data_IF_513821707796
#
_entry.id   IF_513821707796
#
_cell.length_a   1.000
_cell.length_b   1.000
_cell.length_c   1.000
_cell.angle_alpha   90.00
_cell.angle_beta   90.00
_cell.angle_gamma   90.00
#
_symmetry.space_group_name_H-M   'P 1'
#
loop_
_entity.id
_entity.type
_entity.pdbx_description
1 polymer ?
#
# COMPACT_ATOMS: atom_id res chain seq x y z
N UNK A 1 34.99 17.86 -39.66
CA UNK A 1 36.38 17.16 -40.60
C UNK A 1 36.43 16.37 -39.17
N UNK A 2 36.65 15.49 -39.35
CA UNK A 2 36.84 14.53 -38.41
C UNK A 2 37.31 13.06 -39.12
N UNK A 3 37.89 13.28 -40.38
CA UNK A 3 38.43 11.63 -41.23
C UNK A 3 39.52 11.97 -40.88
N UNK A 4 40.16 10.27 -40.18
CA UNK A 4 41.13 9.96 -39.95
C UNK A 4 41.38 8.27 -38.61
N UNK A 5 40.23 7.70 -38.89
CA UNK A 5 39.86 6.52 -38.23
C UNK A 5 39.78 5.44 -38.63
N UNK A 6 40.35 4.97 -39.90
CA UNK A 6 40.31 3.47 -40.70
C UNK A 6 41.06 2.81 -40.43
N UNK A 7 42.20 3.21 -40.67
CA UNK A 7 43.46 2.28 -40.86
C UNK A 7 44.01 1.68 -39.80
N UNK A 8 43.73 1.72 -38.11
CA UNK A 8 44.84 1.07 -37.63
C UNK A 8 44.58 -0.66 -37.20
N UNK A 9 45.86 -0.91 -37.53
CA UNK A 9 45.50 -2.83 -37.19
C UNK A 9 45.48 -2.91 -35.72
N UNK A 10 44.35 -4.14 -35.30
CA UNK A 10 44.48 -4.82 -34.13
C UNK A 10 46.25 -5.21 -33.86
N UNK A 11 46.54 -5.01 -32.01
CA UNK A 11 47.45 -5.68 -31.93
C UNK A 11 48.19 -6.45 -32.60
N UNK A 12 47.47 -7.74 -32.37
CA UNK A 12 47.81 -9.43 -33.28
C UNK A 12 48.19 -8.86 -34.57
N UNK A 13 47.30 -8.27 -35.17
CA UNK A 13 47.64 -8.09 -36.70
C UNK A 13 49.09 -7.02 -37.34
N UNK A 14 48.87 -6.05 -36.67
CA UNK A 14 50.43 -5.35 -36.52
C UNK A 14 51.34 -6.30 -35.79
N UNK A 15 51.32 -6.96 -34.85
CA UNK A 15 52.25 -8.01 -34.54
C UNK A 15 52.79 -9.58 -35.53
N UNK A 16 51.87 -9.71 -36.23
CA UNK A 16 52.14 -10.81 -37.45
C UNK A 16 52.47 -9.96 -38.91
N UNK A 17 52.23 -8.90 -38.68
CA UNK A 17 53.15 -8.69 -40.10
C UNK A 17 54.07 -7.52 -39.93
N UNK A 18 54.75 -7.62 -38.67
CA UNK A 18 55.95 -7.68 -38.56
C UNK A 18 56.93 -8.93 -38.33
N UNK A 19 56.14 -9.81 -37.59
CA UNK A 19 56.50 -11.55 -37.92
C UNK A 19 56.59 -11.26 -39.25
N UNK A 20 55.98 -11.67 -40.44
CA UNK A 20 56.12 -11.95 -41.51
C UNK A 20 57.42 -11.30 -42.09
N UNK A 21 57.82 -9.94 -42.17
CA UNK A 21 58.48 -9.03 -42.52
C UNK A 21 60.36 -9.33 -42.52
N UNK A 22 60.31 -9.90 -40.91
CA UNK A 22 61.46 -10.39 -40.16
C UNK A 22 61.38 -12.16 -40.24
N UNK A 23 61.15 -12.66 -41.05
CA UNK A 23 61.01 -14.37 -41.27
C UNK A 23 61.63 -15.14 -40.13
N UNK A 24 63.36 -14.86 -40.03
CA UNK A 24 64.10 -15.49 -39.91
C UNK A 24 64.79 -15.03 -38.55
N UNK A 25 64.91 -13.67 -38.08
CA UNK A 25 65.20 -13.26 -36.68
C UNK A 25 64.16 -12.56 -35.58
N UNK A 26 62.94 -13.04 -35.77
CA UNK A 26 61.92 -12.52 -35.27
C UNK A 26 61.44 -12.91 -33.83
N UNK A 27 62.18 -11.59 -32.82
CA UNK A 27 61.57 -11.85 -30.89
C UNK A 27 61.13 -10.20 -30.94
N UNK A 28 60.17 -11.07 -29.80
CA UNK A 28 59.35 -9.86 -29.58
C UNK A 28 59.98 -9.22 -28.76
N UNK A 29 61.19 -9.47 -27.99
CA UNK A 29 62.40 -8.73 -27.03
C UNK A 29 62.73 -7.71 -28.41
N UNK A 30 63.04 -7.60 -29.62
CA UNK A 30 63.49 -7.05 -30.60
C UNK A 30 62.07 -6.22 -31.92
N UNK A 31 61.33 -6.23 -31.47
CA UNK A 31 60.34 -5.30 -31.73
C UNK A 31 59.96 -3.73 -31.38
N UNK A 32 60.19 -3.05 -32.80
CA UNK A 32 60.47 -1.71 -32.43
C UNK A 32 59.03 -1.41 -32.16
N UNK A 33 58.82 -0.58 -30.96
CA UNK A 33 57.65 -0.32 -30.43
C UNK A 33 57.55 1.57 -31.27
N UNK A 34 58.53 1.78 -31.82
CA UNK A 34 57.78 3.56 -32.90
C UNK A 34 56.91 2.86 -34.09
N UNK A 35 57.26 1.78 -34.67
CA UNK A 35 56.52 1.22 -35.63
C UNK A 35 55.02 0.36 -34.91
N UNK A 36 55.23 -0.31 -34.16
CA UNK A 36 53.82 -0.55 -33.21
C UNK A 36 52.84 0.29 -33.08
N UNK A 37 53.75 1.51 -32.89
CA UNK A 37 52.87 2.77 -32.43
C UNK A 37 52.18 3.56 -33.32
N UNK A 38 52.75 3.50 -34.91
CA UNK A 38 52.15 4.15 -35.83
C UNK A 38 51.47 2.95 -36.65
N UNK A 39 51.53 1.29 -36.48
CA UNK A 39 50.34 0.58 -36.89
C UNK A 39 49.25 0.36 -36.36
N UNK A 40 49.00 0.59 -34.72
CA UNK A 40 48.21 0.03 -34.13
C UNK A 40 47.84 1.51 -33.65
N UNK A 41 48.19 3.09 -33.43
CA UNK A 41 48.10 4.11 -32.58
C UNK A 41 48.26 4.06 -30.90
N UNK A 42 48.66 2.56 -30.85
CA UNK A 42 48.69 2.37 -28.94
C UNK A 42 49.99 3.04 -29.04
N UNK A 43 50.41 3.82 -27.60
CA UNK A 43 51.06 4.89 -26.96
C UNK A 43 52.00 3.78 -26.93
N UNK A 44 53.49 4.27 -26.89
CA UNK A 44 54.85 3.63 -26.47
C UNK A 44 54.93 3.07 -25.54
N UNK A 45 54.25 4.17 -24.21
CA UNK A 45 54.15 3.64 -22.99
C UNK A 45 53.15 2.43 -22.59
N UNK A 46 52.26 2.56 -22.97
CA UNK A 46 51.62 1.02 -22.84
C UNK A 46 52.26 -0.34 -24.00
N UNK A 47 52.63 -0.34 -25.83
CA UNK A 47 53.48 -0.88 -26.28
C UNK A 47 54.35 -1.24 -25.06
N UNK A 48 55.60 -0.81 -24.17
CA UNK A 48 56.25 -1.48 -23.47
C UNK A 48 56.23 -2.12 -22.04
N UNK A 49 54.71 -1.42 -21.50
CA UNK A 49 54.20 -2.39 -20.39
C UNK A 49 53.88 -3.87 -21.44
N UNK A 50 53.20 -4.06 -22.60
CA UNK A 50 52.55 -5.31 -23.31
C UNK A 50 54.32 -6.23 -23.61
N UNK A 51 54.93 -5.30 -24.02
CA UNK A 51 56.36 -5.78 -24.77
C UNK A 51 56.94 -6.24 -23.33
N UNK A 52 56.65 -6.19 -22.17
CA UNK A 52 57.32 -7.42 -21.10
C UNK A 52 56.71 -8.15 -20.63
N UNK A 53 55.50 -8.18 -20.77
CA UNK A 53 54.47 -9.52 -20.89
C UNK A 53 54.48 -10.32 -22.60
N UNK A 54 55.35 -10.20 -22.95
CA UNK A 54 55.53 -10.70 -24.79
C UNK A 54 54.50 -10.24 -25.95
N UNK A 55 53.70 -9.31 -25.45
CA UNK A 55 52.31 -8.99 -25.98
C UNK A 55 50.76 -9.22 -25.76
N UNK A 56 50.77 -10.20 -24.27
CA UNK A 56 49.55 -10.46 -23.70
C UNK A 56 49.32 -9.63 -22.88
N UNK A 57 47.80 -9.27 -23.57
CA UNK A 57 47.36 -8.59 -22.39
C UNK A 57 46.91 -9.14 -20.88
N UNK A 58 47.57 -8.32 -20.37
CA UNK A 58 47.54 -8.66 -18.37
C UNK A 58 46.27 -7.87 -18.10
N UNK A 59 45.02 -8.47 -17.68
CA UNK A 59 43.82 -7.87 -17.12
C UNK A 59 44.42 -6.69 -16.06
N UNK A 60 43.79 -5.53 -16.11
CA UNK A 60 44.12 -4.46 -15.22
C UNK A 60 43.73 -4.85 -13.83
N UNK A 61 45.09 -4.72 -12.56
CA UNK A 61 45.06 -5.46 -11.57
C UNK A 61 44.00 -5.30 -10.79
N UNK A 62 42.61 -4.21 -10.45
CA UNK A 62 41.80 -3.78 -9.97
C UNK A 62 40.36 -4.19 -10.79
N UNK A 63 40.30 -5.47 -12.25
CA UNK A 63 39.53 -6.07 -12.77
C UNK A 63 39.26 -6.72 -11.34
N UNK A 64 37.56 -6.95 -11.79
CA UNK A 64 36.88 -7.44 -10.89
C UNK A 64 36.43 -7.36 -9.21
N UNK A 65 37.87 -6.42 -8.76
CA UNK A 65 37.55 -5.67 -7.18
C UNK A 65 36.56 -5.00 -7.26
N UNK A 66 35.18 -5.27 -6.32
CA UNK A 66 34.92 -4.58 -6.10
C UNK A 66 34.79 -3.81 -4.66
N UNK A 67 33.92 -2.31 -4.84
CA UNK A 67 34.13 -1.26 -3.97
C UNK A 67 33.77 -2.29 -2.37
N UNK A 68 34.50 -2.10 -0.91
CA UNK A 68 33.77 -2.57 0.36
C UNK A 68 32.50 -1.57 0.36
N UNK A 69 32.76 -0.66 0.14
CA UNK A 69 31.50 1.06 0.27
C UNK A 69 30.72 1.02 -0.87
N UNK A 70 29.81 0.43 -0.76
CA UNK A 70 28.22 0.40 -1.78
C UNK A 70 27.29 2.02 -1.49
N UNK A 71 26.74 2.49 -1.75
CA UNK A 71 25.56 2.91 -1.89
C UNK A 71 24.43 2.18 -1.06
N UNK A 72 24.40 1.38 -0.72
CA UNK A 72 23.59 0.48 -0.12
C UNK A 72 24.60 0.03 1.46
N UNK A 73 25.63 0.30 1.39
CA UNK A 73 26.39 0.30 3.01
C UNK A 73 25.94 0.95 3.65
N UNK A 74 25.01 0.63 4.96
CA UNK A 74 24.49 1.26 6.07
C UNK A 74 22.53 0.60 6.24
N UNK A 75 22.79 0.03 4.86
CA UNK A 75 21.26 -0.43 4.40
C UNK A 75 21.29 -2.32 4.35
N UNK A 76 22.01 -2.72 4.30
CA UNK A 76 22.11 -3.91 4.26
C UNK A 76 21.28 -4.62 5.20
N UNK A 77 21.91 -4.27 6.60
CA UNK A 77 20.86 -4.86 7.79
C UNK A 77 19.30 -4.81 7.83
N UNK A 78 18.66 -3.58 7.11
CA UNK A 78 16.98 -3.37 6.68
C UNK A 78 16.78 -4.22 5.68
N UNK A 79 17.77 -4.85 4.27
CA UNK A 79 17.72 -5.45 3.46
C UNK A 79 17.38 -6.55 3.66
N UNK A 80 18.32 -7.57 4.57
CA UNK A 80 18.49 -8.65 5.02
C UNK A 80 16.96 -9.15 5.60
N UNK A 81 16.62 -8.27 7.18
CA UNK A 81 15.33 -8.57 7.34
C UNK A 81 14.80 -8.49 6.53
N UNK A 82 14.34 -7.56 5.50
CA UNK A 82 12.95 -7.64 4.84
C UNK A 82 13.02 -9.07 3.86
N UNK A 83 14.27 -9.57 3.64
CA UNK A 83 14.18 -10.67 2.66
C UNK A 83 13.82 -11.83 3.59
N UNK A 84 14.42 -11.95 4.92
CA UNK A 84 14.38 -12.74 6.07
C UNK A 84 12.64 -12.79 6.25
N UNK A 85 11.89 -11.62 5.94
CA UNK A 85 10.99 -11.77 6.52
C UNK A 85 9.65 -11.89 5.22
N UNK A 86 10.24 -12.56 3.93
CA UNK A 86 9.70 -12.61 2.85
C UNK A 86 9.52 -11.19 1.81
N UNK A 87 9.52 -10.09 2.31
CA UNK A 87 9.53 -8.77 1.45
C UNK A 87 10.68 -9.20 0.42
N UNK A 88 9.98 -9.95 -0.88
CA UNK A 88 11.13 -9.69 -2.18
C UNK A 88 10.96 -8.87 -2.95
N UNK A 89 9.80 -8.00 -2.91
CA UNK A 89 9.51 -7.11 -4.24
C UNK A 89 10.59 -5.76 -3.75
N UNK A 90 11.66 -5.38 -4.68
CA UNK A 90 12.66 -4.67 -4.81
C UNK A 90 12.16 -3.30 -5.00
N UNK A 91 10.59 -2.86 -5.74
CA UNK A 91 10.15 -1.59 -5.68
C UNK A 91 9.65 -1.16 -4.49
N UNK A 92 9.02 -2.38 -3.51
CA UNK A 92 8.61 -1.88 -1.73
C UNK A 92 10.04 -1.68 -1.10
N UNK A 93 11.23 -3.03 -0.99
CA UNK A 93 12.09 -2.70 -0.41
C UNK A 93 13.04 -0.89 -0.50
N UNK A 94 12.90 -1.08 -1.83
CA UNK A 94 13.54 0.21 -2.80
C UNK A 94 12.51 1.76 -1.91
N UNK A 95 11.26 1.32 -2.03
CA UNK A 95 10.53 2.63 -0.95
C UNK A 95 10.95 2.53 0.73
N UNK A 96 10.77 1.77 1.02
CA UNK A 96 11.48 1.37 2.34
C UNK A 96 12.53 2.05 2.42
N UNK A 97 13.51 2.11 1.90
CA UNK A 97 14.25 2.13 2.37
C UNK A 97 15.28 3.92 1.68
N UNK A 98 14.10 4.81 1.03
CA UNK A 98 14.28 5.83 0.45
C UNK A 98 13.33 6.54 2.17
N UNK A 99 12.43 5.94 2.77
CA UNK A 99 12.08 6.80 3.72
C UNK A 99 13.38 6.63 5.10
N UNK A 100 14.59 5.92 5.26
CA UNK A 100 15.57 5.57 5.61
C UNK A 100 16.54 6.79 5.24
N UNK A 101 16.63 7.87 4.19
CA UNK A 101 17.67 8.17 3.55
C UNK A 101 18.58 7.69 2.58
N UNK A 102 17.90 6.67 1.91
CA UNK A 102 18.89 5.80 0.90
C UNK A 102 18.96 6.71 -0.54
N UNK A 103 19.48 6.88 -0.78
CA UNK A 103 19.59 7.70 -2.09
C UNK A 103 20.27 6.97 -3.17
N UNK A 104 20.39 5.85 -3.02
CA UNK A 104 20.81 4.78 -4.61
C UNK A 104 19.31 4.30 -5.67
N UNK A 105 19.54 4.03 -5.99
CA UNK A 105 18.74 3.08 -7.15
C UNK A 105 18.05 2.16 -7.10
N UNK A 106 17.02 1.71 -7.57
CA UNK A 106 16.04 0.56 -7.63
C UNK A 106 17.05 -0.54 -7.82
N UNK A 107 17.91 -0.28 -9.04
CA UNK A 107 18.15 -1.23 -9.87
C UNK A 107 19.32 -2.08 -8.84
N UNK A 108 19.98 -1.33 -7.84
CA UNK A 108 20.93 -1.75 -7.12
C UNK A 108 20.46 -2.96 -5.95
N UNK A 109 18.90 -2.29 -5.70
CA UNK A 109 18.32 -2.97 -4.75
C UNK A 109 18.01 -4.46 -5.50
N UNK A 110 17.75 -4.22 -6.70
CA UNK A 110 17.43 -5.49 -7.13
C UNK A 110 18.82 -6.77 -7.51
N UNK A 111 19.65 -6.01 -7.79
CA UNK A 111 20.73 -7.12 -7.86
C UNK A 111 21.08 -7.60 -6.29
N UNK A 112 20.56 -6.41 -5.57
CA UNK A 112 21.05 -6.79 -3.73
C UNK A 112 20.20 -8.41 -3.83
N UNK A 113 18.89 -8.23 -3.67
CA UNK A 113 18.07 -9.33 -3.33
C UNK A 113 18.41 -10.31 -4.43
N UNK A 114 18.77 -10.33 -5.31
CA UNK A 114 19.15 -11.10 -6.65
C UNK A 114 19.86 -12.20 -6.13
N UNK A 115 21.36 -11.25 -5.76
CA UNK A 115 22.54 -12.07 -5.25
C UNK A 115 22.09 -12.58 -3.53
N UNK A 116 21.17 -12.26 -3.25
CA UNK A 116 20.95 -12.51 -1.64
C UNK A 116 19.06 -14.10 -1.69
N UNK A 117 19.48 -14.02 -2.48
CA UNK A 117 18.00 -15.29 -2.46
C UNK A 117 18.25 -16.29 -1.25
N UNK A 118 19.01 -16.38 -0.66
CA UNK A 118 19.57 -17.78 0.19
C UNK A 118 18.86 -17.13 1.53
N UNK A 119 18.73 -15.76 1.64
CA UNK A 119 18.02 -15.22 2.73
C UNK A 119 16.59 -15.21 2.74
N UNK A 120 15.72 -15.69 1.69
CA UNK A 120 14.50 -15.59 1.35
C UNK A 120 14.10 -17.06 2.04
N UNK A 121 13.13 -17.15 2.51
CA UNK A 121 12.34 -18.11 2.78
C UNK A 121 12.03 -19.06 1.95
N UNK A 122 11.89 -20.74 1.32
CA UNK A 122 11.69 -21.32 0.22
C UNK A 122 10.57 -20.91 -0.16
N UNK A 123 10.37 -21.09 -1.32
CA UNK A 123 8.76 -20.34 -1.97
C UNK A 123 7.97 -21.49 -1.70
N UNK A 124 6.42 -21.12 -1.19
CA UNK A 124 5.62 -22.18 -1.92
C UNK A 124 4.98 -22.51 -3.21
N UNK A 125 5.03 -23.74 -3.12
CA UNK A 125 4.73 -23.91 -4.99
C UNK A 125 4.04 -23.21 -5.54
N UNK A 126 4.42 -22.72 -6.34
CA UNK A 126 3.96 -22.26 -7.65
C UNK A 126 3.17 -23.47 -8.31
N UNK A 127 1.72 -23.30 -8.35
CA UNK A 127 0.89 -24.09 -8.92
C UNK A 127 1.24 -23.79 -10.58
N UNK A 128 1.28 -24.19 -11.59
CA UNK A 128 0.68 -24.01 -12.56
C UNK A 128 -0.06 -23.42 -13.15
N UNK A 129 -0.19 -22.71 -13.62
CA UNK A 129 -1.30 -22.13 -14.19
C UNK A 129 -2.35 -23.12 -15.34
N UNK A 130 -3.24 -23.97 -14.95
CA UNK A 130 -4.54 -24.60 -15.97
C UNK A 130 -5.12 -23.59 -16.05
N UNK A 131 -4.58 -24.00 -17.86
CA UNK A 131 -5.42 -22.57 -18.65
C UNK A 131 -6.64 -22.60 -19.77
N UNK A 132 -7.65 -22.07 -19.14
CA UNK A 132 -8.73 -21.73 -20.39
C UNK A 132 -8.27 -20.52 -20.66
N UNK A 133 -7.78 -20.31 -21.77
CA UNK A 133 -7.01 -19.00 -22.81
C UNK A 133 -8.31 -18.17 -22.94
N UNK A 134 -9.13 -17.72 -22.08
CA UNK A 134 -10.08 -16.66 -22.25
C UNK A 134 -9.71 -15.51 -22.53
N UNK A 135 -10.13 -14.33 -23.82
CA UNK A 135 -9.95 -13.05 -24.10
C UNK A 135 -10.47 -12.23 -22.95
N UNK A 136 -9.49 -11.42 -22.44
CA UNK A 136 -9.27 -10.55 -20.87
C UNK A 136 -10.53 -9.66 -21.47
N UNK A 137 -11.16 -9.58 -20.99
CA UNK A 137 -12.34 -8.36 -20.50
C UNK A 137 -11.55 -6.93 -20.62
N UNK A 138 -12.10 -6.29 -21.17
CA UNK A 138 -11.71 -4.51 -21.11
C UNK A 138 -13.04 -3.86 -21.08
N UNK A 139 -12.81 -2.32 -20.61
CA UNK A 139 -14.53 -1.36 -20.51
C UNK A 139 -13.66 -0.41 -20.72
N UNK A 140 -14.55 0.10 -20.97
CA UNK A 140 -14.62 2.01 -21.14
C UNK A 140 -13.95 2.48 -20.19
N UNK A 141 -13.16 3.71 -20.62
CA UNK A 141 -12.62 4.69 -19.52
C UNK A 141 -13.86 5.19 -18.74
N UNK A 142 -13.64 4.89 -17.14
CA UNK A 142 -14.74 5.41 -16.26
C UNK A 142 -15.91 4.55 -15.91
N UNK A 143 -16.23 3.53 -17.01
CA UNK A 143 -17.53 2.79 -16.89
C UNK A 143 -17.22 1.63 -15.49
N UNK A 144 -16.41 1.02 -15.36
CA UNK A 144 -16.66 -0.36 -14.45
C UNK A 144 -15.59 -0.23 -13.36
N UNK A 145 -15.96 0.08 -11.79
CA UNK A 145 -14.81 0.02 -11.20
C UNK A 145 -14.97 -1.24 -10.43
N UNK A 146 -13.88 -2.24 -10.10
CA UNK A 146 -14.15 -3.39 -9.39
C UNK A 146 -14.36 -3.57 -8.01
N UNK A 147 -15.07 -4.04 -6.96
CA UNK A 147 -14.87 -4.05 -5.38
C UNK A 147 -14.83 -5.22 -4.79
N UNK A 148 -13.97 -5.34 -3.82
CA UNK A 148 -13.84 -6.61 -2.91
C UNK A 148 -13.46 -6.25 -1.36
N UNK A 149 -13.40 -7.41 -0.72
CA UNK A 149 -13.03 -7.34 0.88
C UNK A 149 -12.09 -8.13 0.59
N UNK A 150 -10.95 -7.71 1.28
CA UNK A 150 -10.20 -8.91 1.68
C UNK A 150 -9.79 -8.67 3.50
N UNK A 151 -9.78 -10.27 3.73
CA UNK A 151 -9.49 -10.24 5.22
C UNK A 151 -7.87 -10.52 5.44
N UNK A 152 -7.24 -9.27 6.80
CA UNK A 152 -6.13 -9.03 6.46
C UNK A 152 -5.51 -9.23 7.58
N UNK A 153 -4.27 -9.73 8.23
CA UNK A 153 -3.88 -9.81 9.24
C UNK A 153 -2.66 -8.78 9.50
N UNK A 154 -2.99 -7.36 10.92
CA UNK A 154 -2.08 -6.33 10.33
C UNK A 154 -1.56 -6.78 11.97
N UNK A 155 -0.35 -6.21 11.85
CA UNK A 155 1.09 -6.30 13.12
C UNK A 155 1.06 -5.41 13.93
N UNK A 156 0.86 -4.79 15.07
CA UNK A 156 1.75 -3.85 15.75
C UNK A 156 2.85 -4.15 15.80
N UNK A 157 3.75 -2.75 16.55
CA UNK A 157 5.15 -2.50 17.02
C UNK A 157 5.01 -3.96 17.71
N UNK A 158 4.43 -3.82 18.68
CA UNK A 158 4.82 -5.38 19.96
C UNK A 158 4.34 -6.74 19.21
N UNK A 159 4.88 -6.82 17.86
CA UNK A 159 4.15 -7.77 17.05
C UNK A 159 2.76 -9.19 17.39
N UNK A 160 1.96 -8.20 17.89
CA UNK A 160 0.44 -8.91 17.95
C UNK A 160 -0.15 -8.60 16.50
N UNK A 161 -0.47 -10.06 15.80
CA UNK A 161 -1.70 -9.90 14.90
C UNK A 161 -2.86 -9.62 14.86
N UNK A 162 -3.56 -8.65 14.37
CA UNK A 162 -5.27 -8.81 14.42
C UNK A 162 -5.86 -8.85 13.03
N UNK A 163 -6.79 -9.17 12.94
CA UNK A 163 -7.87 -9.39 11.80
C UNK A 163 -8.51 -8.19 11.56
N UNK A 164 -8.57 -7.58 10.43
CA UNK A 164 -9.19 -6.42 9.79
C UNK A 164 -9.52 -6.93 8.59
N UNK A 165 -10.95 -6.11 8.29
CA UNK A 165 -11.38 -6.13 6.61
C UNK A 165 -10.57 -4.68 5.65
N UNK A 166 -10.18 -5.64 4.79
CA UNK A 166 -9.51 -4.50 3.63
C UNK A 166 -10.67 -4.10 2.62
N UNK A 167 -11.21 -3.36 2.45
CA UNK A 167 -12.00 -2.54 1.53
C UNK A 167 -11.37 -2.25 0.16
N UNK A 168 -11.20 -3.07 -0.96
CA UNK A 168 -10.29 -2.64 -2.01
C UNK A 168 -11.05 -2.32 -3.13
N UNK A 169 -10.70 -1.13 -4.36
CA UNK A 169 -11.58 -0.92 -5.36
C UNK A 169 -10.87 -0.60 -6.18
N UNK A 170 -11.16 -1.18 -7.57
CA UNK A 170 -10.01 -0.50 -9.38
C UNK A 170 -11.00 -0.41 -10.17
N UNK A 171 -10.49 1.05 -10.76
CA UNK A 171 -10.86 1.27 -11.63
C UNK A 171 -10.45 -0.22 -13.35
N UNK A 172 -11.36 -0.61 -13.31
CA UNK A 172 -11.09 -1.89 -14.44
C UNK A 172 -10.27 -1.33 -15.55
N UNK A 173 -10.78 0.01 -16.51
CA UNK A 173 -10.04 0.52 -17.41
C UNK A 173 -8.58 0.50 -17.07
N UNK A 174 -8.04 2.06 -16.08
CA UNK A 174 -7.15 2.14 -16.11
C UNK A 174 -5.90 1.67 -14.74
N UNK A 175 -7.01 0.68 -14.47
CA UNK A 175 -6.01 0.62 -12.97
C UNK A 175 -5.58 1.39 -11.61
N UNK A 176 -6.58 2.31 -11.70
CA UNK A 176 -6.30 3.12 -10.63
C UNK A 176 -7.03 2.60 -9.33
N UNK A 177 -6.63 2.77 -7.92
CA UNK A 177 -6.75 1.41 -6.87
C UNK A 177 -6.93 2.79 -5.79
N UNK A 178 -7.92 2.72 -5.04
CA UNK A 178 -8.08 2.73 -3.89
C UNK A 178 -8.19 1.54 -2.80
N UNK A 179 -7.73 1.58 -1.48
CA UNK A 179 -8.04 0.67 -0.44
C UNK A 179 -8.00 1.27 1.02
N UNK A 180 -8.94 0.52 2.11
CA UNK A 180 -9.40 1.59 2.96
C UNK A 180 -9.14 0.41 4.23
N UNK A 181 -8.74 0.69 5.49
CA UNK A 181 -9.06 -0.76 6.42
C UNK A 181 -10.04 -0.41 7.23
N UNK A 182 -10.86 -1.06 7.69
CA UNK A 182 -11.74 -1.18 8.20
C UNK A 182 -12.23 -2.01 9.95
N UNK A 183 -12.54 -2.14 10.95
CA UNK A 183 -12.86 -3.23 11.74
C UNK A 183 -13.54 -4.73 11.17
N UNK A 184 -14.65 -4.37 10.56
CA UNK A 184 -15.26 -5.40 10.06
C UNK A 184 -15.76 -4.99 8.48
N UNK A 185 -16.71 -6.05 8.16
CA UNK A 185 -17.56 -5.54 6.30
C UNK A 185 -18.55 -5.62 6.61
N UNK A 186 -19.18 -4.87 7.56
CA UNK A 186 -20.74 -4.90 7.85
C UNK A 186 -21.06 -3.52 6.90
N UNK A 187 -21.87 -3.22 6.43
CA UNK A 187 -22.42 -2.65 5.38
C UNK A 187 -22.10 -0.71 6.00
N UNK A 188 -22.24 -0.62 7.07
CA UNK A 188 -21.77 0.75 7.32
C UNK A 188 -19.93 0.97 6.88
N UNK A 189 -19.40 -0.06 7.06
CA UNK A 189 -17.80 -0.04 6.52
C UNK A 189 -18.09 -0.13 5.34
N UNK A 190 -18.59 -0.44 4.16
CA UNK A 190 -19.16 -0.43 3.21
C UNK A 190 -19.34 0.67 2.31
N UNK A 191 -20.57 1.33 3.22
CA UNK A 191 -21.01 2.37 2.44
C UNK A 191 -19.71 3.48 2.71
N UNK A 192 -19.13 3.21 3.66
CA UNK A 192 -17.72 4.68 4.16
C UNK A 192 -16.78 4.44 3.37
N UNK A 193 -16.22 2.93 3.19
CA UNK A 193 -15.43 2.79 1.84
C UNK A 193 -15.69 3.10 0.34
N UNK A 194 -17.08 3.20 0.26
CA UNK A 194 -17.04 3.04 -1.48
C UNK A 194 -17.70 5.02 -1.52
N UNK A 195 -18.42 5.22 -0.44
CA UNK A 195 -18.45 6.76 -1.05
C UNK A 195 -16.65 7.43 -0.73
N UNK A 196 -15.37 6.93 0.26
CA UNK A 196 -14.62 7.19 0.21
C UNK A 196 -13.70 7.37 -0.90
N UNK A 197 -14.01 6.01 -1.75
CA UNK A 197 -13.41 5.44 -3.11
C UNK A 197 -13.91 6.29 -4.21
N UNK A 198 -15.29 6.65 -4.28
CA UNK A 198 -16.07 7.68 -5.10
C UNK A 198 -15.40 8.96 -5.29
N UNK A 199 -14.90 9.47 -4.01
CA UNK A 199 -14.60 11.05 -3.68
C UNK A 199 -12.89 11.02 -4.13
N UNK A 200 -12.03 9.73 -3.76
CA UNK A 200 -10.64 9.57 -4.56
C UNK A 200 -10.55 9.41 -6.15
N UNK A 201 -11.50 8.45 -6.56
CA UNK A 201 -11.66 7.99 -8.06
C UNK A 201 -12.84 8.69 -8.88
N UNK A 202 -13.68 9.36 -8.35
CA UNK A 202 -15.04 9.49 -9.08
C UNK A 202 -15.94 8.56 -8.94
N UNK A 203 -17.22 8.43 -9.26
CA UNK A 203 -18.59 7.83 -8.99
C UNK A 203 -18.49 6.98 -10.86
N UNK A 204 -18.33 6.01 -10.71
CA UNK A 204 -18.52 4.78 -11.85
C UNK A 204 -19.95 4.58 -12.20
N UNK A 205 -19.82 4.02 -14.00
CA UNK A 205 -20.96 3.91 -14.35
C UNK A 205 -22.13 3.02 -13.85
N UNK A 206 -21.20 1.60 -13.37
CA UNK A 206 -21.24 0.59 -12.37
C UNK A 206 -20.48 0.49 -11.60
N UNK A 207 -20.64 -0.49 -10.61
CA UNK A 207 -19.65 -1.51 -10.12
C UNK A 207 -19.67 -2.78 -9.87
N UNK A 208 -18.56 -3.42 -9.98
CA UNK A 208 -18.89 -5.30 -9.81
C UNK A 208 -18.65 -5.72 -9.13
N UNK A 209 -19.17 -6.52 -8.20
CA UNK A 209 -18.88 -6.86 -6.67
C UNK A 209 -19.82 -8.57 -6.79
N UNK A 210 -19.56 -9.22 -5.48
CA UNK A 210 -19.11 -10.43 -4.98
C UNK A 210 -21.31 -10.34 -4.73
N UNK A 211 -21.77 -11.47 -4.84
CA UNK A 211 -22.79 -11.54 -3.93
C UNK A 211 -22.90 -11.53 -2.70
N UNK A 212 -22.23 -10.37 -1.85
CA UNK A 212 -22.25 -10.17 -0.33
C UNK A 212 -23.35 -10.16 0.12
N UNK A 213 -24.34 -10.33 1.43
CA UNK A 213 -25.44 -10.32 2.16
C UNK A 213 -25.60 -8.67 2.35
N UNK A 214 -24.39 -7.88 2.41
CA UNK A 214 -24.58 -6.17 2.32
C UNK A 214 -24.80 -5.51 1.37
N UNK A 215 -25.17 -6.59 0.21
CA UNK A 215 -25.29 -5.58 -1.12
C UNK A 215 -26.44 -6.54 -1.63
N UNK A 216 -26.74 -8.07 -1.72
CA UNK A 216 -28.14 -8.80 -1.88
C UNK A 216 -27.85 -9.65 -1.33
N UNK A 217 -29.51 -10.11 -0.77
CA UNK A 217 -29.89 -10.84 0.09
C UNK A 217 -29.83 -12.48 -0.53
N UNK A 218 -30.25 -12.55 -1.96
CA UNK A 218 -30.98 -13.82 -3.00
C UNK A 218 -30.95 -12.84 -4.03
N UNK A 219 -31.26 -13.99 -5.25
CA UNK A 219 -31.57 -14.09 -6.40
C UNK A 219 -32.93 -14.42 -6.52
N UNK A 220 -33.84 -14.01 -7.76
CA UNK A 220 -35.37 -14.63 -7.80
C UNK A 220 -35.06 -15.65 -8.57
N UNK A 221 -36.35 -16.17 -9.05
CA UNK A 221 -36.14 -18.00 -9.87
C UNK A 221 -35.84 -17.25 -11.60
N UNK A 222 -35.91 -16.34 -11.55
CA UNK A 222 -34.93 -15.41 -13.15
C UNK A 222 -33.57 -15.55 -12.95
N UNK A 223 -32.87 -15.32 -11.74
CA UNK A 223 -31.43 -14.84 -11.90
C UNK A 223 -31.71 -13.19 -11.21
N UNK A 224 -32.08 -12.79 -11.26
CA UNK A 224 -32.53 -11.31 -10.92
C UNK A 224 -32.05 -11.04 -9.50
N UNK A 225 -30.87 -10.16 -9.09
CA UNK A 225 -30.89 -9.89 -7.73
C UNK A 225 -32.22 -9.36 -7.24
N UNK A 226 -31.65 -9.66 -5.48
CA UNK A 226 -33.02 -8.99 -4.85
C UNK A 226 -32.11 -8.38 -3.78
N UNK A 227 -31.89 -7.32 -4.05
CA UNK A 227 -30.90 -5.99 -3.19
C UNK A 227 -31.65 -5.99 -1.47
N UNK A 228 -30.54 -6.27 -1.02
CA UNK A 228 -30.44 -5.75 0.55
C UNK A 228 -31.34 -4.19 0.21
N UNK A 229 -32.53 -3.67 1.07
CA UNK A 229 -33.04 -2.27 0.87
C UNK A 229 -32.52 -0.98 0.89
N UNK A 230 -31.45 -1.30 2.12
CA UNK A 230 -30.23 0.07 2.68
C UNK A 230 -29.24 0.43 1.33
N UNK A 231 -28.88 -1.00 1.01
CA UNK A 231 -27.67 -0.69 -0.37
C UNK A 231 -28.99 -0.25 -1.85
N UNK A 232 -29.83 -0.71 -1.66
CA UNK A 232 -30.70 -0.04 -3.45
C UNK A 232 -30.72 1.06 -3.25
N UNK A 233 -31.62 1.68 -1.86
CA UNK A 233 -31.32 3.18 -1.52
C UNK A 233 -29.65 3.73 -1.82
N UNK A 234 -29.38 3.15 -0.93
CA UNK A 234 -27.39 3.95 -1.28
C UNK A 234 -27.07 3.76 -2.79
N UNK A 235 -27.48 2.93 -3.46
CA UNK A 235 -27.17 3.20 -4.69
C UNK A 235 -27.58 4.33 -5.56
N UNK A 236 -29.39 4.40 -5.24
CA UNK A 236 -30.48 4.99 -5.84
C UNK A 236 -29.42 7.22 -5.61
N UNK A 237 -29.48 7.30 -4.10
CA UNK A 237 -28.53 8.48 -3.58
C UNK A 237 -27.28 8.51 -4.26
N UNK A 238 -26.19 7.81 -4.30
CA UNK A 238 -25.33 8.58 -5.03
C UNK A 238 -25.07 7.73 -6.47
N UNK A 239 -25.68 7.34 -6.99
CA UNK A 239 -26.29 7.51 -8.21
C UNK A 239 -25.23 6.67 -9.54
N UNK A 240 -25.00 5.25 -9.22
CA UNK A 240 -24.50 4.45 -9.67
C UNK A 240 -24.85 3.64 -9.68
N UNK A 241 -24.77 1.90 -10.86
CA UNK A 241 -25.47 0.96 -10.59
C UNK A 241 -24.37 -0.17 -10.29
N UNK A 242 -24.83 -1.66 -9.45
CA UNK A 242 -24.31 -2.73 -9.23
C UNK A 242 -24.28 -3.70 -10.50
N UNK A 243 -23.02 -4.80 -10.53
CA UNK A 243 -23.19 -5.66 -10.94
C UNK A 243 -22.59 -6.76 -10.34
N UNK A 244 -23.91 -7.97 -10.48
CA UNK A 244 -22.92 -9.41 -9.04
C UNK A 244 -22.35 -9.78 -10.81
N UNK A 245 -21.14 -10.61 -9.54
CA UNK A 245 -20.17 -11.63 -10.05
C UNK A 245 -21.25 -12.66 -10.71
N UNK A 246 -21.38 -13.15 -11.79
CA UNK A 246 -21.85 -14.92 -12.04
C UNK A 246 -21.27 -15.54 -11.10
N UNK A 247 -22.61 -16.53 -10.67
CA UNK A 247 -21.50 -17.62 -9.79
C UNK A 247 -20.85 -18.62 -10.65
N UNK A 248 -19.58 -18.96 -10.15
CA UNK A 248 -18.89 -19.80 -10.56
C UNK A 248 -17.79 -19.21 -12.19
N UNK A 249 -17.96 -18.03 -12.04
CA UNK A 249 -17.00 -17.44 -13.44
C UNK A 249 -16.22 -16.44 -12.64
N UNK A 250 -14.86 -16.68 -11.95
CA UNK A 250 -13.92 -16.52 -11.01
C UNK A 250 -13.31 -15.05 -12.27
N UNK A 251 -13.18 -15.33 -13.77
CA UNK A 251 -12.73 -14.49 -14.39
C UNK A 251 -13.06 -13.11 -14.77
N UNK A 252 -14.20 -12.81 -14.17
CA UNK A 252 -14.85 -11.42 -14.08
C UNK A 252 -14.11 -10.43 -12.98
N UNK A 253 -13.84 -10.83 -11.89
CA UNK A 253 -13.17 -10.52 -10.50
C UNK A 253 -11.65 -10.30 -10.65
N UNK A 254 -11.06 -10.80 -11.39
CA UNK A 254 -9.62 -10.91 -11.15
C UNK A 254 -8.62 -9.50 -11.09
N UNK A 255 -9.25 -8.53 -11.22
CA UNK A 255 -7.94 -7.24 -11.06
C UNK A 255 -8.09 -6.97 -9.69
N UNK A 256 -9.56 -6.77 -9.07
CA UNK A 256 -9.47 -6.15 -7.11
C UNK A 256 -9.07 -7.63 -6.28
N UNK A 257 -9.17 -8.98 -7.25
CA UNK A 257 -8.86 -10.32 -6.27
C UNK A 257 -7.21 -9.83 -6.07
N UNK A 258 -6.62 -9.70 -7.70
CA UNK A 258 -5.12 -9.63 -7.49
C UNK A 258 -4.61 -7.88 -6.55
N UNK A 259 -5.17 -6.99 -6.47
CA UNK A 259 -5.16 -6.05 -5.74
C UNK A 259 -5.22 -6.28 -4.30
N UNK A 260 -6.31 -7.12 -3.73
CA UNK A 260 -6.10 -7.59 -2.40
C UNK A 260 -4.63 -8.47 -2.09
N UNK A 261 -4.11 -9.86 -3.11
CA UNK A 261 -3.16 -9.95 -3.05
C UNK A 261 -1.60 -9.55 -3.05
N UNK A 262 -1.96 -8.07 -4.16
CA UNK A 262 -0.71 -7.68 -3.94
C UNK A 262 -0.61 -6.51 -2.67
N UNK A 263 -1.77 -6.21 -2.08
CA UNK A 263 -1.89 -5.94 -0.43
C UNK A 263 -1.55 -6.14 0.27
N UNK A 264 -1.61 -7.49 0.49
CA UNK A 264 -0.83 -8.81 1.63
C UNK A 264 0.71 -9.18 0.76
N UNK A 265 0.80 -8.71 -0.20
CA UNK A 265 2.13 -9.60 -0.34
C UNK A 265 3.16 -7.79 -0.62
N UNK A 266 2.97 -6.76 -0.57
CA UNK A 266 3.72 -5.72 -1.19
C UNK A 266 3.13 -4.65 -0.03
N UNK A 267 2.08 -4.21 0.10
CA UNK A 267 2.13 -3.26 1.40
C UNK A 267 2.03 -3.78 3.01
N UNK A 268 1.37 -5.17 3.45
CA UNK A 268 0.96 -5.44 4.45
C UNK A 268 2.71 -5.98 4.80
N UNK A 269 3.09 -6.56 4.06
CA UNK A 269 4.29 -7.40 4.38
C UNK A 269 5.32 -6.98 4.84
N UNK A 270 6.04 -7.73 6.26
CA UNK A 270 7.05 -6.84 7.07
C UNK A 270 6.89 -6.01 7.63
N UNK A 271 5.53 -4.97 7.62
CA UNK A 271 4.83 -3.97 8.06
C UNK A 271 4.17 -4.40 9.71
N UNK A 272 4.52 -3.18 10.60
CA UNK A 272 3.81 -2.95 12.00
C UNK A 272 3.07 -1.53 12.04
N UNK A 273 2.56 -1.67 12.11
CA UNK A 273 1.14 -0.11 12.56
C UNK A 273 0.84 0.32 13.90
N UNK A 274 0.94 2.15 14.51
CA UNK A 274 0.54 1.67 15.99
C UNK A 274 -0.79 1.65 15.88
N UNK A 275 -1.67 1.87 14.47
CA UNK A 275 -3.31 1.90 15.16
C UNK A 275 -4.12 1.99 13.71
N UNK A 276 -4.90 1.93 13.22
CA UNK A 276 -6.08 2.11 12.21
C UNK A 276 -5.70 3.40 11.49
N UNK A 277 -5.25 4.51 12.28
CA UNK A 277 -4.99 5.83 11.28
C UNK A 277 -3.90 5.71 10.56
N UNK A 278 -2.67 5.25 11.29
CA UNK A 278 -1.76 4.89 10.67
C UNK A 278 -1.45 3.95 9.19
N UNK A 279 -2.50 2.99 9.94
CA UNK A 279 -2.23 2.36 8.48
C UNK A 279 -3.19 2.61 7.37
N UNK A 280 -4.55 3.25 7.57
CA UNK A 280 -5.26 4.08 6.75
C UNK A 280 -4.25 5.07 6.10
N UNK A 281 -3.67 6.13 6.86
CA UNK A 281 -2.55 6.81 6.36
C UNK A 281 -1.89 6.44 5.06
N UNK A 282 -0.90 5.43 5.40
CA UNK A 282 0.05 4.98 4.93
C UNK A 282 -0.54 3.91 3.89
N UNK A 283 -1.58 4.05 3.59
CA UNK A 283 -2.47 2.59 2.74
C UNK A 283 -3.29 3.75 1.86
N UNK A 284 -3.28 4.92 1.99
CA UNK A 284 -3.71 6.13 0.99
C UNK A 284 -2.48 6.62 0.46
N UNK A 285 -1.46 6.81 1.10
CA UNK A 285 -0.18 6.88 0.78
C UNK A 285 0.39 6.16 -0.26
N UNK A 286 0.34 4.55 -0.12
CA UNK A 286 0.85 3.34 -0.84
C UNK A 286 -0.28 3.66 -2.12
N UNK A 287 -1.78 3.89 -2.42
CA UNK A 287 -2.13 4.04 -3.26
C UNK A 287 -1.81 5.45 -4.29
N UNK A 288 -1.11 6.03 -3.85
CA UNK A 288 -0.95 7.16 -4.55
C UNK A 288 0.22 6.85 -5.38
N UNK A 289 1.21 6.44 -4.59
CA UNK A 289 2.49 6.04 -5.46
C UNK A 289 2.33 4.57 -6.02
N UNK A 290 1.55 3.86 -5.74
CA UNK A 290 0.92 3.01 -6.90
C UNK A 290 0.39 3.30 -8.36
N UNK A 291 -0.23 4.24 -7.89
CA UNK A 291 -1.31 4.89 -8.92
C UNK A 291 -0.19 6.47 -10.19
N UNK A 292 0.73 6.60 -9.39
CA UNK A 292 1.74 7.41 -10.48
C UNK A 292 3.04 6.19 -10.90
N UNK A 293 2.76 5.13 -10.60
CA UNK A 293 3.94 3.84 -11.36
C UNK A 293 3.22 3.44 -12.65
N UNK A 294 4.42 3.24 -13.56
CA UNK A 294 3.64 2.92 -15.07
C UNK A 294 3.82 1.41 -14.81
N UNK A 295 2.41 1.03 -15.68
CA UNK A 295 2.34 -0.52 -15.30
C UNK A 295 2.53 -1.29 -16.60
N UNK A 296 3.37 -2.02 -16.78
CA UNK A 296 3.81 -2.92 -18.10
C UNK A 296 2.99 -3.65 -18.37
N UNK A 297 1.89 -4.06 -17.53
CA UNK A 297 1.10 -5.30 -18.45
C UNK A 297 -0.40 -4.34 -19.24
N UNK A 298 -0.40 -3.50 -18.50
CA UNK A 298 -1.38 -2.02 -19.36
C UNK A 298 -0.64 -1.05 -19.97
N UNK A 299 0.39 -0.87 -20.02
CA UNK A 299 1.17 0.01 -20.70
C UNK A 299 0.78 1.75 -20.73
N UNK A 300 0.60 1.61 -18.91
CA UNK A 300 -0.13 3.07 -18.95
C UNK A 300 0.48 3.72 -17.40
N UNK A 301 0.73 4.82 -17.56
CA UNK A 301 0.54 5.13 -15.59
C UNK A 301 -1.04 5.59 -15.19
N UNK A 302 -1.64 4.61 -14.20
CA UNK A 302 -2.91 4.49 -13.84
C UNK A 302 -3.09 5.91 -13.47
N UNK A 303 -2.78 6.90 -12.43
CA UNK A 303 -3.14 8.30 -12.16
C UNK A 303 -3.17 9.01 -13.95
N UNK A 304 -2.52 8.92 -14.55
CA UNK A 304 -2.18 10.44 -15.60
C UNK A 304 -3.83 9.44 -16.93
N UNK A 305 -3.37 8.21 -16.99
CA UNK A 305 -5.10 7.92 -17.79
C UNK A 305 -6.18 8.12 -17.01
N UNK A 306 -6.52 7.98 -15.57
CA UNK A 306 -7.62 8.09 -15.05
C UNK A 306 -7.68 9.48 -15.40
N UNK A 307 -6.90 10.47 -14.88
CA UNK A 307 -7.26 12.02 -15.18
C UNK A 307 -7.80 12.55 -16.69
N UNK A 308 -6.70 12.13 -17.77
CA UNK A 308 -7.06 12.11 -18.87
C UNK A 308 -8.20 11.50 -19.56
N UNK A 309 -8.61 10.68 -18.91
CA UNK A 309 -10.06 9.44 -19.88
C UNK A 309 -10.86 9.76 -18.96
N UNK A 310 -10.33 8.72 -17.37
CA UNK A 310 -11.66 8.32 -16.95
C UNK A 310 -12.59 9.49 -16.01
N UNK A 311 -11.92 10.53 -15.70
CA UNK A 311 -12.73 11.52 -15.01
C UNK A 311 -13.38 12.33 -16.27
N UNK A 312 -13.61 12.36 -16.94
CA UNK A 312 -14.41 13.30 -18.03
C UNK A 312 -15.97 11.70 -17.99
N UNK A 313 -15.34 10.28 -17.37
CA UNK A 313 -16.94 9.94 -17.72
C UNK A 313 -17.50 9.59 -16.11
N UNK A 314 -16.62 9.66 -15.17
CA UNK A 314 -17.05 9.54 -14.13
C UNK A 314 -18.04 10.71 -13.22
N UNK A 315 -18.72 10.55 -12.42
CA UNK A 315 -19.80 11.78 -12.02
C UNK A 315 -18.93 11.67 -10.57
N UNK A 316 -18.88 13.60 -10.32
CA UNK A 316 -18.34 13.73 -9.35
C UNK A 316 -19.04 13.91 -7.93
N UNK A 317 -18.87 13.40 -6.81
CA UNK A 317 -19.41 13.25 -5.53
C UNK A 317 -19.64 14.60 -4.92
N UNK A 318 -21.01 14.44 -5.16
CA UNK A 318 -21.31 16.01 -4.49
C UNK A 318 -21.55 16.09 -3.18
N UNK A 319 -20.88 16.65 -2.20
CA UNK A 319 -21.48 17.22 -0.59
C UNK A 319 -22.40 17.66 -0.24
N UNK A 320 -23.70 16.38 0.41
CA UNK A 320 -24.75 16.59 0.40
C UNK A 320 -25.37 16.34 1.90
N UNK A 321 -26.15 16.63 2.41
CA UNK A 321 -26.72 15.93 3.66
C UNK A 321 -26.90 14.95 3.86
N UNK A 322 -27.71 13.75 2.51
CA UNK A 322 -27.89 12.86 2.16
C UNK A 322 -26.53 11.52 2.71
N UNK A 323 -25.29 12.50 1.88
CA UNK A 323 -23.91 12.08 1.47
C UNK A 323 -23.80 12.29 3.21
N UNK A 324 -23.51 12.96 4.42
CA UNK A 324 -23.24 12.71 5.24
C UNK A 324 -24.18 12.33 6.48
N UNK A 325 -25.18 11.47 5.93
CA UNK A 325 -25.51 10.50 6.55
C UNK A 325 -25.16 9.28 6.77
N UNK A 326 -24.74 8.79 6.02
CA UNK A 326 -23.57 7.47 5.72
C UNK A 326 -22.67 7.52 6.30
N UNK A 327 -21.72 8.83 5.86
CA UNK A 327 -20.82 9.30 6.33
C UNK A 327 -20.40 9.27 8.50
N UNK A 328 -21.74 9.93 8.73
CA UNK A 328 -21.87 10.31 10.08
C UNK A 328 -23.16 8.63 9.79
N UNK A 329 -22.57 7.59 10.83
CA UNK A 329 -23.63 7.03 11.19
C UNK A 329 -24.35 7.27 12.80
N UNK A 330 -26.13 6.50 12.42
CA UNK A 330 -26.38 7.11 13.78
C UNK A 330 -25.79 5.87 15.02
N UNK A 331 -26.14 6.55 15.85
CA UNK A 331 -25.96 5.59 17.60
C UNK A 331 -27.09 5.76 18.30
N UNK A 332 -27.08 5.03 19.06
CA UNK A 332 -27.92 4.84 20.34
C UNK A 332 -27.24 5.22 21.22
N UNK A 333 -27.61 6.45 22.21
CA UNK A 333 -27.26 6.57 23.94
C UNK A 333 -27.29 5.50 24.51
N UNK A 334 -26.62 5.01 25.47
CA UNK A 334 -27.25 4.40 26.80
C UNK A 334 -27.52 4.69 27.49
N UNK A 335 -28.33 4.08 28.23
CA UNK A 335 -28.99 4.80 30.05
C UNK A 335 -28.06 5.53 30.46
N UNK A 336 -26.58 5.20 30.56
CA UNK A 336 -25.46 5.91 31.57
C UNK A 336 -24.71 7.14 30.54
N UNK A 337 -25.30 7.46 29.48
CA UNK A 337 -24.72 8.41 28.22
C UNK A 337 -23.43 8.47 27.55
N UNK A 338 -23.78 7.11 27.56
CA UNK A 338 -22.34 6.96 26.00
C UNK A 338 -22.83 5.74 24.55
N UNK A 339 -21.93 6.31 23.74
CA UNK A 339 -22.37 5.97 22.57
C UNK A 339 -21.17 5.11 22.33
N UNK A 340 -21.10 3.77 21.40
CA UNK A 340 -20.39 2.52 21.40
C UNK A 340 -19.93 3.18 19.64
N UNK A 341 -18.58 2.70 19.69
CA UNK A 341 -17.40 2.79 18.42
C UNK A 341 -16.79 2.43 18.56
N UNK A 342 -16.25 1.72 17.66
CA UNK A 342 -15.12 0.84 17.28
C UNK A 342 -14.77 -0.14 19.22
N UNK A 343 -15.74 -0.84 19.82
CA UNK A 343 -15.71 -1.40 20.78
C UNK A 343 -15.27 -0.33 22.00
N UNK A 344 -15.47 0.73 22.29
CA UNK A 344 -15.11 1.61 22.87
C UNK A 344 -16.27 2.53 23.11
N UNK A 345 -16.48 2.97 24.23
CA UNK A 345 -17.57 3.67 24.68
C UNK A 345 -16.85 5.37 25.31
N UNK A 346 -17.95 5.90 24.01
CA UNK A 346 -17.34 7.71 24.19
C UNK A 346 -18.63 8.49 25.13
N UNK A 347 -18.15 9.18 26.02
CA UNK A 347 -19.41 10.28 26.72
C UNK A 347 -20.33 11.39 26.14
N UNK A 348 -21.18 11.17 26.33
CA UNK A 348 -22.03 12.27 25.37
C UNK A 348 -22.42 13.50 26.89
N UNK A 349 -22.29 14.67 26.51
CA UNK A 349 -23.07 15.65 27.67
C UNK A 349 -24.26 15.55 28.11
N UNK A 350 -24.51 15.71 29.62
CA UNK A 350 -26.05 15.37 29.73
C UNK A 350 -26.89 16.77 29.38
N UNK A 351 -26.22 17.91 29.05
CA UNK A 351 -27.07 18.49 28.38
C UNK A 351 -28.15 18.23 26.87
N UNK A 352 -27.50 17.33 26.64
CA UNK A 352 -27.81 16.43 25.30
C UNK A 352 -29.03 15.41 25.57
N UNK A 353 -30.48 15.76 25.18
CA UNK A 353 -31.78 14.96 25.74
C UNK A 353 -32.02 13.91 24.57
N UNK A 354 -31.99 14.01 23.18
CA UNK A 354 -32.09 13.16 22.29
C UNK A 354 -31.51 11.94 22.47
N UNK A 355 -32.19 10.89 22.42
CA UNK A 355 -31.77 9.40 22.61
C UNK A 355 -30.52 9.02 21.41
N UNK A 356 -30.86 9.40 20.26
CA UNK A 356 -29.30 9.27 19.22
C UNK A 356 -28.25 10.35 18.97
N UNK A 357 -27.55 9.84 18.55
CA UNK A 357 -26.47 10.83 18.00
C UNK A 357 -25.95 10.62 16.47
N UNK A 358 -25.03 10.99 15.63
CA UNK A 358 -24.42 10.70 14.78
C UNK A 358 -23.01 10.88 15.07
N UNK A 359 -21.77 9.99 14.50
CA UNK A 359 -20.72 9.72 14.70
C UNK A 359 -19.56 9.75 13.31
N UNK A 360 -18.91 10.61 13.75
CA UNK A 360 -17.74 10.66 12.40
C UNK A 360 -16.36 10.84 12.76
N UNK A 361 -15.62 9.63 12.37
CA UNK A 361 -14.38 9.55 12.87
C UNK A 361 -13.31 10.46 11.50
N UNK A 362 -12.94 11.31 11.90
CA UNK A 362 -11.71 12.05 11.60
C UNK A 362 -10.32 11.76 12.03
N UNK A 363 -9.44 11.21 11.49
CA UNK A 363 -8.29 10.59 11.92
C UNK A 363 -8.27 10.30 13.46
N UNK A 364 -7.77 10.95 14.59
CA UNK A 364 -7.34 10.93 16.01
C UNK A 364 -8.89 11.11 16.10
N UNK A 365 -9.98 11.45 15.85
CA UNK A 365 -10.90 12.43 16.76
C UNK A 365 -11.94 12.37 16.43
N UNK A 366 -13.32 11.49 17.21
CA UNK A 366 -14.22 11.14 17.13
C UNK A 366 -15.18 12.27 17.37
N UNK A 367 -15.84 12.88 16.16
CA UNK A 367 -16.93 13.94 16.59
C UNK A 367 -18.02 13.57 16.43
N UNK A 368 -19.20 13.66 17.21
CA UNK A 368 -20.79 13.58 17.84
C UNK A 368 -21.03 14.33 17.13
N UNK A 369 -22.33 14.44 16.66
CA UNK A 369 -23.38 15.37 16.34
C UNK A 369 -24.84 15.15 16.75
N UNK A 370 -25.23 15.84 16.77
CA UNK A 370 -26.66 15.85 16.64
C UNK A 370 -27.46 14.58 15.57
N UNK A 371 -28.41 14.40 16.16
CA UNK A 371 -28.83 13.36 14.70
C UNK A 371 -29.58 13.84 13.68
N UNK A 372 -29.48 15.38 13.40
CA UNK A 372 -29.84 15.92 12.28
C UNK A 372 -28.72 16.60 11.83
N UNK A 373 -27.26 16.31 12.27
CA UNK A 373 -26.20 17.16 11.79
C UNK A 373 -25.96 18.91 12.04
N UNK A 374 -26.75 18.81 12.77
CA UNK A 374 -26.91 20.26 12.52
C UNK A 374 -26.06 20.89 13.89
N UNK A 375 -25.58 20.21 14.76
CA UNK A 375 -24.87 20.44 15.66
C UNK A 375 -23.58 19.85 16.08
N UNK A 376 -22.88 19.75 16.25
CA UNK A 376 -21.28 19.47 16.98
C UNK A 376 -21.71 19.51 18.13
N UNK A 377 -21.79 18.23 18.95
CA UNK A 377 -22.06 17.97 20.42
C UNK A 377 -20.98 17.72 21.23
N UNK A 378 -19.93 17.19 20.95
CA UNK A 378 -18.78 16.98 21.24
C UNK A 378 -17.52 15.95 20.96
N UNK A 379 -16.66 16.55 20.80
CA UNK A 379 -14.91 15.58 20.12
C UNK A 379 -14.97 14.73 20.95
N UNK A 380 -13.88 13.39 20.68
CA UNK A 380 -13.67 12.97 21.71
C UNK A 380 -11.95 12.80 20.95
N UNK A 381 -10.94 12.46 21.68
CA UNK A 381 -9.61 11.66 21.05
C UNK A 381 -10.00 9.98 21.09
N UNK A 382 -9.41 9.77 20.22
CA UNK A 382 -9.73 8.36 19.95
C UNK A 382 -7.97 8.10 20.23
N UNK A 383 -8.02 7.01 21.15
CA UNK A 383 -6.80 6.53 21.75
C UNK A 383 -6.78 4.97 21.17
N UNK A 384 -6.44 4.29 21.67
CA UNK A 384 -5.88 2.84 21.62
C UNK A 384 -6.57 2.25 23.17
N UNK A 385 -6.67 3.34 24.04
CA UNK A 385 -7.36 2.90 25.69
C UNK A 385 -8.86 2.27 24.79
N UNK A 386 -8.86 0.79 25.30
CA UNK A 386 -10.46 0.64 25.88
C UNK A 386 -11.20 1.14 26.59
N UNK A 387 -10.58 1.93 27.39
CA UNK A 387 -11.54 2.48 28.41
C UNK A 387 -12.47 3.65 28.01
N UNK A 388 -13.66 3.44 29.05
CA UNK A 388 -14.58 4.70 28.37
C UNK A 388 -14.23 6.31 28.30
N UNK A 389 -14.06 7.25 27.59
CA UNK A 389 -13.76 8.23 27.17
C UNK A 389 -14.62 9.11 27.67
N UNK A 390 -14.81 9.70 28.39
CA UNK A 390 -15.68 11.11 29.67
C UNK A 390 -15.41 12.08 28.87
N UNK A 391 -16.84 13.09 28.67
CA UNK A 391 -16.97 14.88 28.39
C UNK A 391 -17.23 15.15 29.84
N UNK A 392 -16.70 16.38 29.65
CA UNK A 392 -16.75 17.46 30.90
C UNK A 392 -17.54 17.62 31.69
N UNK A 393 -18.73 17.18 30.89
CA UNK A 393 -20.29 17.35 31.52
C UNK A 393 -21.31 16.52 31.25
N UNK A 394 -21.19 14.96 31.31
CA UNK A 394 -21.42 13.56 31.05
C UNK A 394 -22.67 13.88 31.90
N UNK A 395 -22.54 14.14 33.50
CA UNK A 395 -23.37 13.69 34.34
C UNK A 395 -23.95 15.09 34.64
N UNK A 396 -25.53 15.31 34.96
CA UNK A 396 -25.75 16.55 35.93
C UNK A 396 -24.72 16.91 37.08
N UNK A 397 -24.70 17.81 37.55
CA UNK A 397 -23.85 18.23 38.29
C UNK A 397 -24.54 17.70 39.93
N UNK A 398 -24.14 17.00 40.12
CA UNK A 398 -24.89 16.69 41.78
C UNK A 398 -23.86 17.40 43.11
N UNK A 399 -24.58 18.37 43.39
CA UNK A 399 -23.92 19.33 44.68
C UNK A 399 -24.11 17.63 45.58
N UNK A 400 -22.36 17.54 45.79
CA UNK A 400 -22.13 16.49 46.95
C UNK A 400 -22.46 16.56 47.85
N UNK A 401 -23.18 15.97 49.07
CA UNK A 401 -23.18 16.15 50.00
C UNK A 401 -22.17 16.64 51.11
N UNK A 402 -21.81 17.98 51.70
CA UNK A 402 -20.80 18.43 52.23
C UNK A 402 -19.68 17.19 53.24
N UNK A 403 -19.93 16.09 52.68
CA UNK A 403 -19.04 14.66 53.90
C UNK A 403 -18.21 13.50 53.52
N UNK A 404 -18.29 13.94 51.67
CA UNK A 404 -17.16 13.01 51.39
C UNK A 404 -15.33 13.82 51.67
N UNK A 405 -14.91 12.64 52.74
CA UNK A 405 -13.83 12.77 52.97
C UNK A 405 -12.55 13.07 51.57
N UNK A 406 -12.02 14.53 51.56
CA UNK A 406 -11.44 14.71 50.36
C UNK A 406 -10.37 13.80 49.66
N UNK A 407 -9.83 12.75 50.76
CA UNK A 407 -8.95 11.59 50.30
C UNK A 407 -9.47 10.98 49.51
N UNK A 408 -10.67 10.38 49.51
CA UNK A 408 -11.44 10.18 48.24
C UNK A 408 -11.54 10.21 47.06
N UNK A 409 -11.37 12.01 46.50
CA UNK A 409 -12.26 12.52 45.95
C UNK A 409 -10.69 12.73 45.15
N UNK A 410 -8.95 13.18 45.96
CA UNK A 410 -7.89 12.62 45.68
C UNK A 410 -7.69 11.20 44.57
N UNK A 411 -8.24 10.52 45.46
CA UNK A 411 -7.94 9.13 45.20
C UNK A 411 -8.55 8.43 43.48
N UNK A 412 -9.71 9.16 43.48
CA UNK A 412 -10.52 9.03 42.06
C UNK A 412 -10.07 9.87 41.44
N UNK A 413 -9.59 11.23 41.08
CA UNK A 413 -8.56 12.07 40.60
C UNK A 413 -7.36 11.65 40.40
N UNK A 414 -6.32 10.96 41.13
CA UNK A 414 -5.25 10.18 40.87
C UNK A 414 -5.61 9.18 39.78
N UNK A 415 -6.19 8.58 40.09
CA UNK A 415 -6.79 6.98 39.19
C UNK A 415 -7.18 7.30 37.85
N UNK A 416 -7.74 8.91 37.95
CA UNK A 416 -8.31 9.04 36.28
C UNK A 416 -7.02 9.58 35.45
N UNK A 417 -5.83 10.12 36.76
CA UNK A 417 -4.37 10.68 36.13
C UNK A 417 -3.73 10.13 35.45
N UNK A 418 -3.63 8.66 36.20
CA UNK A 418 -2.71 7.75 36.34
C UNK A 418 -3.36 6.87 34.79
N UNK A 419 -4.95 7.23 34.89
CA UNK A 419 -5.27 6.52 33.65
C UNK A 419 -5.39 7.27 32.35
N UNK A 420 -4.83 8.55 32.24
CA UNK A 420 -4.32 8.81 30.86
C UNK A 420 -2.68 8.74 30.60
N UNK A 421 -2.15 7.95 31.61
CA UNK A 421 -0.51 7.44 31.41
C UNK A 421 -0.82 5.89 30.35
N UNK A 422 0.01 6.61 29.18
CA UNK A 422 -0.58 6.09 27.81
C UNK A 422 -0.11 4.57 28.19
N UNK A 423 -1.58 3.81 28.26
CA UNK A 423 -0.71 2.36 27.49
C UNK A 423 -0.80 2.70 26.19
N UNK A 424 0.96 2.55 25.51
CA UNK A 424 1.04 2.63 24.24
C UNK A 424 0.59 1.36 23.62
N UNK A 425 0.10 0.55 24.47
CA UNK A 425 -0.53 -0.82 23.58
C UNK A 425 -1.71 -1.17 23.85
N UNK A 426 -2.85 -0.05 23.44
CA UNK A 426 -4.18 -0.47 23.43
C UNK A 426 -4.48 -0.97 22.31
N UNK A 427 -4.42 -2.70 22.41
CA UNK A 427 -4.51 -3.47 20.82
C UNK A 427 -5.91 -2.49 20.31
N UNK A 428 -5.80 -3.01 18.94
CA UNK A 428 -6.83 -3.63 17.92
C UNK A 428 -7.78 -5.09 18.26
N UNK A 429 -8.66 -4.78 19.05
CA UNK A 429 -9.75 -6.03 19.32
C UNK A 429 -10.64 -5.98 18.17
N UNK A 430 -10.53 -6.34 17.06
CA UNK A 430 -11.42 -6.48 15.84
C UNK A 430 -11.98 -7.95 16.34
N UNK A 431 -11.51 -9.11 17.31
CA UNK A 431 -12.18 -10.05 17.03
C UNK A 431 -13.04 -10.96 18.04
N UNK A 432 -13.97 -9.85 18.56
CA UNK A 432 -15.10 -9.92 19.13
C UNK A 432 -16.45 -10.29 18.94
N UNK A 433 -16.85 -10.90 17.78
CA UNK A 433 -17.72 -10.81 17.10
C UNK A 433 -18.30 -11.84 15.68
N UNK A 434 -17.49 -12.62 16.00
CA UNK A 434 -17.22 -14.04 14.49
C UNK A 434 -17.67 -15.47 15.58
N UNK A 435 -18.22 -15.42 16.80
CA UNK A 435 -18.55 -16.28 17.51
C UNK A 435 -20.28 -15.93 17.55
N UNK A 436 -21.01 -16.06 16.91
CA UNK A 436 -22.42 -16.67 16.28
C UNK A 436 -23.02 -16.94 15.09
N UNK A 437 -22.91 -17.97 14.54
CA UNK A 437 -23.72 -18.48 13.18
C UNK A 437 -22.88 -18.67 11.90
#
# INVERSE_FOLDING_TARGET
MNENNSDKLSLSQALELIKNQNKENFSNAKVNLAELERLTGITRAKLRRLKKNNFQEVPHGLKGQKSQITVLSGFTGVLNNLLKNNVTNSEECFRRLLKLGYTGGVTTVKNYIALHKDLIPSPRHILSPQGNRGRRYSTEPGHCYQMDWGFVKVRDYSGLEYQTACFAMICHHCGQRYIEFFPNAKQESLFIGMIHAFIYMGIPHYVLTDNMKSVVIKRDFDGRPIWNHDYEVFMKTIGFETRLCKPYHPFTKGKVERLIQFVKRSFLLGRSFTNVTELNREALEWCHYQNTKYHKSIDIIPQNEHEKRCSTEVKIVQKNHELMEYLCPLRKISFDGFVNYEGRRFGIPYSYTEKTVRISRNQNELKIYSSDLSKEIVIHDVTWSKKDSYCKDQYAYIEMPEEFPTSTVKTIINQLEESKTFDKFARFDFSLEDKND
#
